data_IF_115614419064
#
_entry.id   IF_115614419064
#
_cell.length_a   1.000
_cell.length_b   1.000
_cell.length_c   1.000
_cell.angle_alpha   90.00
_cell.angle_beta   90.00
_cell.angle_gamma   90.00
#
_symmetry.space_group_name_H-M   'P 1'
#
loop_
_entity.id
_entity.type
_entity.pdbx_description
1 polymer ?
#
# COMPACT_ATOMS: atom_id res chain seq x y z
N UNK A 1 -49.42 -3.48 0.19
CA UNK A 1 -48.19 -2.46 -0.58
C UNK A 1 -47.51 -1.65 0.28
N UNK A 2 -47.84 -0.90 1.77
CA UNK A 2 -47.01 -0.52 2.11
C UNK A 2 -45.90 -1.11 2.87
N UNK A 3 -45.98 -2.12 3.70
CA UNK A 3 -44.81 -3.59 3.99
C UNK A 3 -44.01 -3.95 3.02
N UNK A 4 -44.48 -4.12 1.51
CA UNK A 4 -43.44 -3.98 0.78
C UNK A 4 -41.90 -3.03 0.45
N UNK A 5 -42.60 -1.75 0.85
CA UNK A 5 -41.93 -0.12 0.40
C UNK A 5 -40.75 -0.45 1.43
N UNK A 6 -41.81 -0.87 2.73
CA UNK A 6 -40.28 -0.59 3.97
C UNK A 6 -39.30 -1.62 3.84
N UNK A 7 -39.61 -2.95 3.45
CA UNK A 7 -39.02 -3.90 3.58
C UNK A 7 -37.37 -3.34 2.18
N UNK A 8 -38.21 -3.09 1.27
CA UNK A 8 -36.71 -3.03 -0.01
C UNK A 8 -36.46 -1.33 0.52
N UNK A 9 -37.12 -0.50 1.26
CA UNK A 9 -35.94 0.82 1.96
C UNK A 9 -34.78 0.23 3.04
N UNK A 10 -35.30 -0.70 3.76
CA UNK A 10 -34.33 -1.24 4.73
C UNK A 10 -33.27 -1.72 4.02
N UNK A 11 -33.57 -2.87 2.81
CA UNK A 11 -32.66 -3.73 1.99
C UNK A 11 -31.39 -2.65 1.36
N UNK A 12 -32.03 -1.41 1.07
CA UNK A 12 -30.89 -0.65 0.45
C UNK A 12 -29.96 0.10 1.05
N UNK A 13 -30.65 -0.07 2.45
CA UNK A 13 -29.99 1.42 3.36
C UNK A 13 -28.97 0.26 4.21
N UNK A 14 -28.79 -0.90 4.16
CA UNK A 14 -27.94 -1.74 4.63
C UNK A 14 -26.85 -2.15 3.84
N UNK A 15 -27.69 -2.03 2.07
CA UNK A 15 -26.85 -2.55 1.15
C UNK A 15 -25.92 -1.03 1.09
N UNK A 16 -25.90 0.36 1.13
CA UNK A 16 -25.46 1.19 1.22
C UNK A 16 -24.20 1.50 2.34
N UNK A 17 -24.83 1.22 3.42
CA UNK A 17 -23.78 1.18 4.64
C UNK A 17 -23.00 0.54 4.78
N UNK A 18 -23.10 -1.04 3.71
CA UNK A 18 -21.95 -2.33 3.26
C UNK A 18 -20.84 -1.60 2.60
N UNK A 19 -21.64 -1.37 1.35
CA UNK A 19 -20.64 -0.20 0.40
C UNK A 19 -19.64 0.60 1.03
N UNK A 20 -19.79 1.17 1.74
CA UNK A 20 -19.05 2.17 1.93
C UNK A 20 -18.00 2.13 3.43
N UNK A 21 -18.14 0.73 3.33
CA UNK A 21 -16.80 0.05 4.61
C UNK A 21 -15.73 -0.38 3.49
N UNK A 22 -15.57 -0.35 2.63
CA UNK A 22 -14.49 -1.11 2.44
C UNK A 22 -13.07 -0.15 2.20
N UNK A 23 -12.17 -0.70 3.71
CA UNK A 23 -10.98 -0.47 3.50
C UNK A 23 -10.05 -0.75 2.57
N UNK A 24 -8.75 0.03 1.99
CA UNK A 24 -8.34 -0.20 1.25
C UNK A 24 -6.75 -1.25 2.01
N UNK A 25 -6.97 -2.07 1.50
CA UNK A 25 -5.19 -2.77 1.86
C UNK A 25 -4.05 -2.66 1.31
N UNK A 26 -3.40 -1.99 2.40
CA UNK A 26 -2.10 -1.04 1.97
C UNK A 26 -1.02 -2.17 1.11
N UNK A 27 -0.38 -2.07 0.93
CA UNK A 27 0.77 -2.90 -0.09
C UNK A 27 1.56 -3.58 0.72
N UNK A 28 1.80 -4.63 0.97
CA UNK A 28 2.22 -5.50 2.25
C UNK A 28 3.83 -5.16 2.81
N UNK A 29 4.46 -5.03 1.23
CA UNK A 29 5.78 -4.11 1.55
C UNK A 29 6.42 -2.57 2.27
N UNK A 30 4.84 -2.08 2.29
CA UNK A 30 4.54 -0.89 2.91
C UNK A 30 3.68 -1.01 4.26
N UNK A 31 3.62 -2.07 4.75
CA UNK A 31 3.44 -2.08 6.13
C UNK A 31 4.60 -2.16 6.83
N UNK A 32 4.70 -1.54 7.93
CA UNK A 32 6.16 -1.73 8.40
C UNK A 32 5.69 -1.00 9.88
N UNK A 33 7.10 -1.00 10.85
CA UNK A 33 6.77 -0.24 12.06
C UNK A 33 6.84 0.73 12.52
N UNK A 34 6.58 1.08 13.37
CA UNK A 34 6.30 2.98 13.31
C UNK A 34 7.75 3.89 13.32
N UNK A 35 8.90 2.71 13.99
CA UNK A 35 10.10 3.62 14.02
C UNK A 35 11.07 2.84 12.67
N UNK A 36 10.61 2.44 11.22
CA UNK A 36 11.31 2.30 10.25
C UNK A 36 10.03 3.23 9.02
N UNK A 37 9.07 3.72 9.47
CA UNK A 37 8.38 4.87 8.68
C UNK A 37 9.14 6.35 8.77
N UNK A 38 9.20 7.12 7.81
CA UNK A 38 9.55 8.06 7.91
C UNK A 38 8.41 8.98 8.08
N UNK A 39 7.73 8.95 6.86
CA UNK A 39 6.31 9.49 6.66
C UNK A 39 4.82 8.23 6.50
N UNK A 40 4.03 8.13 7.52
CA UNK A 40 2.93 7.45 7.82
C UNK A 40 2.11 7.90 6.49
N UNK A 41 1.17 6.78 5.88
CA UNK A 41 0.04 6.92 5.42
C UNK A 41 -1.01 7.35 5.76
N UNK A 42 -2.02 8.86 5.86
CA UNK A 42 -2.97 9.57 6.83
C UNK A 42 -3.84 9.45 6.46
N UNK A 43 -4.32 8.69 5.59
CA UNK A 43 -5.76 7.56 5.56
C UNK A 43 -5.89 6.81 6.25
N UNK A 44 -7.23 6.88 6.81
CA UNK A 44 -7.95 6.29 7.92
C UNK A 44 -8.59 5.00 7.62
N UNK A 45 -9.11 5.16 6.39
CA UNK A 45 -9.18 3.98 5.13
C UNK A 45 -8.41 2.94 4.39
N UNK A 46 -7.45 3.27 4.74
CA UNK A 46 -5.97 2.46 4.68
C UNK A 46 -5.28 1.47 5.75
N UNK A 47 -5.42 0.20 6.18
CA UNK A 47 -5.32 -0.82 6.56
C UNK A 47 -3.93 -1.62 5.95
N UNK A 48 -3.36 -1.98 7.37
CA UNK A 48 -2.63 -2.76 7.73
C UNK A 48 -2.53 -4.11 8.64
N UNK A 49 -1.75 -5.25 8.50
CA UNK A 49 -2.38 -6.27 9.35
C UNK A 49 -1.44 -6.49 11.22
N UNK A 50 -1.83 -6.96 11.57
CA UNK A 50 -0.81 -6.93 13.15
C UNK A 50 -0.60 -5.74 13.68
N UNK A 51 -1.00 -5.08 13.43
CA UNK A 51 -0.66 -3.37 13.75
C UNK A 51 0.43 -2.55 13.55
N UNK A 52 0.77 -2.81 12.33
CA UNK A 52 1.80 -2.30 11.35
C UNK A 52 0.93 -1.31 10.81
N UNK A 53 1.67 0.06 10.60
CA UNK A 53 1.74 0.86 9.58
C UNK A 53 1.52 0.99 8.26
N UNK A 54 1.09 2.21 7.51
CA UNK A 54 1.27 1.83 6.10
C UNK A 54 2.51 2.77 5.97
N UNK A 55 3.27 2.95 5.33
CA UNK A 55 4.60 3.83 5.12
C UNK A 55 4.23 4.42 3.86
N UNK A 56 4.44 5.97 3.63
CA UNK A 56 4.27 6.55 2.27
C UNK A 56 6.05 6.63 2.00
N UNK A 57 6.93 6.89 2.98
CA UNK A 57 8.29 6.80 3.11
C UNK A 57 8.77 6.70 3.68
N UNK A 58 9.88 4.84 3.12
CA UNK A 58 10.17 3.94 4.19
C UNK A 58 11.37 4.79 4.81
N UNK A 59 12.32 5.05 5.71
CA UNK A 59 13.33 5.49 6.05
C UNK A 59 14.27 4.62 5.36
N UNK A 60 15.44 5.39 5.20
CA UNK A 60 16.79 5.10 4.38
C UNK A 60 17.24 3.52 4.56
N UNK A 61 17.76 3.62 5.81
CA UNK A 61 18.28 2.25 6.75
C UNK A 61 17.24 0.64 6.43
N UNK A 62 15.80 1.38 6.56
CA UNK A 62 14.88 0.27 6.19
C UNK A 62 14.35 -0.13 4.33
N UNK A 63 15.09 0.41 3.60
CA UNK A 63 14.71 0.27 2.28
C UNK A 63 15.13 -1.16 2.02
N UNK A 64 14.37 -1.64 1.13
CA UNK A 64 14.38 -3.02 0.88
C UNK A 64 14.22 -3.58 -0.60
N UNK A 65 12.83 -2.57 -0.83
CA UNK A 65 12.37 -2.92 -2.35
C UNK A 65 12.53 -1.90 -2.81
N UNK A 66 12.49 -2.42 -4.29
CA UNK A 66 13.00 -1.21 -5.56
C UNK A 66 11.91 0.30 -4.83
N UNK A 67 11.00 0.01 -5.24
CA UNK A 67 9.97 1.19 -4.62
C UNK A 67 9.81 2.02 -3.48
N UNK A 68 10.54 1.11 -2.80
CA UNK A 68 11.13 2.02 -1.52
C UNK A 68 12.03 3.16 -1.86
N UNK A 69 12.75 2.85 -3.11
CA UNK A 69 13.96 3.79 -2.90
C UNK A 69 13.27 4.99 -4.48
N UNK A 70 11.88 4.87 -4.57
CA UNK A 70 11.10 5.11 -6.18
C UNK A 70 12.08 4.81 -7.56
N UNK A 71 12.03 3.44 -7.62
CA UNK A 71 13.17 3.21 -8.10
C UNK A 71 11.68 1.89 -9.07
N UNK A 72 11.96 1.19 -10.24
CA UNK A 72 11.36 0.15 -10.89
C UNK A 72 12.52 -0.68 -11.11
N UNK A 73 12.14 -2.36 -11.09
CA UNK A 73 13.24 -3.47 -11.96
C UNK A 73 13.22 -3.16 -13.25
N UNK A 74 14.50 -3.02 -13.83
CA UNK A 74 14.76 -3.36 -14.93
C UNK A 74 16.03 -3.96 -15.45
N UNK A 75 16.00 -4.49 -16.57
CA UNK A 75 17.22 -4.91 -16.90
C UNK A 75 18.67 -4.75 -16.95
N UNK A 76 19.01 -3.00 -16.80
CA UNK A 76 20.06 -2.37 -16.69
C UNK A 76 19.58 -1.17 -16.42
N UNK A 77 20.56 0.10 -15.68
CA UNK A 77 20.27 1.38 -15.90
C UNK A 77 21.85 1.73 -15.87
N UNK A 78 22.35 3.01 -15.22
CA UNK A 78 23.71 3.20 -15.30
C UNK A 78 24.10 2.71 -13.65
N UNK A 79 24.90 2.32 -14.08
CA UNK A 79 25.27 1.58 -12.31
C UNK A 79 25.64 2.58 -10.72
N UNK A 80 25.29 3.85 -11.17
CA UNK A 80 25.30 4.86 -10.65
C UNK A 80 24.10 5.16 -9.80
N UNK A 81 23.17 4.33 -10.52
CA UNK A 81 21.17 4.73 -10.25
C UNK A 81 20.59 3.06 -9.63
N UNK A 82 22.14 1.95 -9.39
CA UNK A 82 21.49 0.64 -9.33
C UNK A 82 21.49 0.94 -7.41
N UNK A 83 20.40 -0.08 -6.99
CA UNK A 83 20.34 0.10 -5.37
C UNK A 83 20.10 -1.29 -5.28
N UNK A 84 20.12 -1.85 -4.64
CA UNK A 84 19.97 -3.47 -3.95
C UNK A 84 19.62 -3.48 -2.97
N UNK A 85 18.40 -4.42 -3.81
CA UNK A 85 16.80 -4.90 -3.21
C UNK A 85 16.45 -6.31 -3.15
N UNK A 86 15.50 -6.68 -2.97
CA UNK A 86 15.30 -8.36 -2.64
C UNK A 86 14.18 -8.53 -3.35
N UNK A 87 13.58 -7.55 -3.73
CA UNK A 87 12.32 -7.75 -5.22
C UNK A 87 12.07 -8.01 -6.37
N UNK A 88 13.48 -7.71 -7.32
CA UNK A 88 13.47 -7.88 -8.49
C UNK A 88 14.60 -9.49 -8.62
N UNK A 89 13.73 -9.46 -10.49
CA UNK A 89 14.02 -11.12 -10.39
C UNK A 89 15.63 -11.29 -10.83
N UNK A 90 16.37 -11.82 -10.55
CA UNK A 90 17.81 -12.82 -11.03
C UNK A 90 18.31 -11.82 -12.02
N UNK A 91 17.65 -11.41 -13.14
CA UNK A 91 18.72 -10.55 -14.36
C UNK A 91 17.39 -9.01 -14.04
N UNK A 92 17.20 -8.52 -13.26
CA UNK A 92 16.77 -7.80 -12.90
C UNK A 92 17.96 -7.02 -12.11
N UNK A 93 17.40 -5.29 -11.82
CA UNK A 93 18.34 -4.23 -10.77
C UNK A 93 17.30 -3.21 -10.76
N UNK A 94 17.21 -2.96 -9.40
CA UNK A 94 16.28 -1.74 -9.12
C UNK A 94 17.05 -0.07 -9.68
N UNK A 95 16.57 0.36 -10.25
CA UNK A 95 16.92 1.32 -10.84
C UNK A 95 15.84 2.87 -10.39
N UNK A 96 16.96 3.87 -9.47
CA UNK A 96 16.17 4.93 -9.69
C UNK A 96 15.81 5.96 -11.06
N UNK A 97 14.93 7.11 -11.01
CA UNK A 97 15.02 8.23 -11.48
C UNK A 97 15.31 8.65 -10.40
N UNK A 98 16.01 9.86 -11.08
CA UNK A 98 16.98 11.32 -10.36
C UNK A 98 15.89 12.29 -11.22
#
# INVERSE_FOLDING_TARGET
>A
MKGFVAIFVVILASAYLQGAAGKEMCPSENCIEAEACEEPVRNTSITCANGLLCCSVVKSEYRTHCHHHGGECMSSCNPTLINDVIDCESDQVCCTLV
#
